data_IF_938049869477
#
_entry.id   IF_938049869477
#
_cell.length_a   1.000
_cell.length_b   1.000
_cell.length_c   1.000
_cell.angle_alpha   90.00
_cell.angle_beta   90.00
_cell.angle_gamma   90.00
#
_symmetry.space_group_name_H-M   'P 1'
#
loop_
_entity.id
_entity.type
_entity.pdbx_description
1 polymer ?
#
# COMPACT_ATOMS: atom_id res chain seq x y z
N UNK A 1 -12.76 -2.25 -17.74
CA UNK A 1 -10.98 -2.28 -17.44
C UNK A 1 -10.20 -0.93 -17.80
N UNK A 2 -10.27 0.02 -17.94
CA UNK A 2 -9.38 1.45 -17.96
C UNK A 2 -9.89 2.04 -16.59
N UNK A 3 -11.24 2.30 -16.02
CA UNK A 3 -12.00 2.37 -15.23
C UNK A 3 -11.39 1.79 -13.91
N UNK A 4 -11.21 0.59 -14.49
CA UNK A 4 -10.81 -0.45 -13.25
C UNK A 4 -9.65 -0.13 -12.78
N UNK A 5 -8.11 -0.13 -13.59
CA UNK A 5 -6.96 -0.37 -12.90
C UNK A 5 -7.02 1.15 -12.29
N UNK A 6 -7.43 2.10 -12.93
CA UNK A 6 -7.37 3.84 -12.62
C UNK A 6 -7.76 3.53 -10.96
N UNK A 7 -8.88 3.03 -10.76
CA UNK A 7 -9.58 2.35 -9.31
C UNK A 7 -8.87 2.23 -8.73
N UNK A 8 -8.24 0.71 -9.13
CA UNK A 8 -7.25 -0.08 -8.16
C UNK A 8 -6.25 1.17 -7.57
N UNK A 9 -5.66 1.58 -8.55
CA UNK A 9 -4.23 2.77 -8.43
C UNK A 9 -4.74 3.26 -7.15
N UNK A 10 -6.00 4.29 -7.13
CA UNK A 10 -6.00 5.18 -6.44
C UNK A 10 -6.49 4.84 -5.16
N UNK A 11 -7.01 3.19 -5.42
CA UNK A 11 -6.94 2.62 -4.24
C UNK A 11 -5.46 2.40 -3.20
N UNK A 12 -4.50 1.68 -4.32
CA UNK A 12 -3.56 1.49 -3.92
C UNK A 12 -2.49 2.72 -3.23
N UNK A 13 -2.69 3.86 -3.69
CA UNK A 13 -2.14 5.06 -3.36
C UNK A 13 -2.85 5.23 -1.90
N UNK A 14 -3.90 5.51 -2.01
CA UNK A 14 -5.03 5.60 -0.33
C UNK A 14 -4.30 4.56 0.60
N UNK A 15 -3.96 3.19 0.59
CA UNK A 15 -3.87 2.10 1.13
C UNK A 15 -2.04 2.12 1.67
N UNK A 16 -1.11 2.69 0.56
CA UNK A 16 0.18 3.24 0.72
C UNK A 16 0.18 4.11 1.55
N UNK A 17 -0.66 5.46 1.43
CA UNK A 17 -0.45 6.73 2.07
C UNK A 17 -1.01 6.77 3.74
N UNK A 18 -1.77 5.69 3.80
CA UNK A 18 -2.58 5.10 5.37
C UNK A 18 -1.30 4.39 5.78
N UNK A 19 -0.65 3.76 5.39
CA UNK A 19 0.61 2.90 5.59
C UNK A 19 1.73 3.59 6.19
N UNK A 20 2.09 4.42 5.36
CA UNK A 20 3.10 5.20 5.63
C UNK A 20 2.84 6.00 6.37
N UNK A 21 1.89 6.62 6.43
CA UNK A 21 1.56 7.81 8.19
C UNK A 21 1.37 7.02 9.42
N UNK A 22 0.73 5.87 9.17
CA UNK A 22 0.72 5.08 10.70
C UNK A 22 2.67 4.45 10.74
N UNK A 23 3.14 4.20 9.50
CA UNK A 23 4.33 4.05 10.42
C UNK A 23 5.32 4.96 11.12
N UNK A 24 5.14 6.10 10.17
CA UNK A 24 5.35 7.75 10.49
C UNK A 24 5.19 7.88 11.98
N UNK A 25 3.96 7.62 12.27
CA UNK A 25 3.44 7.92 13.41
C UNK A 25 4.41 7.20 14.31
N UNK A 26 4.33 5.51 14.66
CA UNK A 26 5.07 5.23 14.88
C UNK A 26 6.23 4.92 15.48
N UNK A 27 7.06 5.53 14.31
CA UNK A 27 8.52 5.75 14.61
C UNK A 27 8.72 6.71 15.25
N UNK A 28 8.15 8.35 15.13
CA UNK A 28 7.71 9.39 15.54
C UNK A 28 7.53 9.01 17.33
N UNK A 29 6.64 7.95 17.53
CA UNK A 29 6.21 7.72 19.17
C UNK A 29 7.39 6.84 19.77
N UNK A 30 8.33 6.25 19.00
CA UNK A 30 9.26 5.44 19.07
C UNK A 30 10.48 6.04 19.96
N UNK A 31 10.55 7.15 19.23
CA UNK A 31 11.88 8.40 19.07
C UNK A 31 11.40 9.05 20.22
N UNK A 32 10.13 9.17 21.08
CA UNK A 32 10.12 10.17 22.13
C UNK A 32 10.27 9.25 23.11
N UNK A 33 9.68 8.08 23.27
CA UNK A 33 9.39 7.13 24.64
C UNK A 33 10.87 6.45 24.96
N UNK A 34 11.94 6.65 25.53
CA UNK A 34 12.92 5.81 25.38
C UNK A 34 12.46 4.97 26.93
N UNK A 35 11.91 3.51 26.58
CA UNK A 35 12.17 2.67 27.22
C UNK A 35 10.84 1.38 27.93
N UNK A 36 9.72 1.39 27.01
CA UNK A 36 8.65 0.07 27.36
C UNK A 36 7.58 0.46 25.97
N UNK A 37 8.10 -1.04 25.52
CA UNK A 37 7.36 -0.71 24.36
C UNK A 37 5.86 -1.45 24.89
N UNK A 38 5.01 -0.36 24.31
CA UNK A 38 3.63 -0.28 24.47
C UNK A 38 2.79 -1.26 24.14
N UNK A 39 2.10 -2.25 23.99
CA UNK A 39 1.14 -3.31 23.58
C UNK A 39 0.21 -2.15 22.18
N UNK A 40 -0.14 -1.35 22.44
CA UNK A 40 -0.62 -0.58 21.23
C UNK A 40 0.08 -0.44 20.19
N UNK A 41 1.70 -0.24 20.52
CA UNK A 41 2.28 -0.24 18.93
C UNK A 41 2.91 -0.78 18.47
N UNK A 42 2.58 -2.29 19.02
CA UNK A 42 2.90 -3.50 17.90
C UNK A 42 1.04 -3.58 17.13
N UNK A 43 0.00 -3.26 17.66
CA UNK A 43 -0.79 -3.36 16.66
C UNK A 43 -0.84 -2.58 16.00
N UNK A 44 -0.36 -1.05 15.83
CA UNK A 44 -0.13 -0.01 14.48
C UNK A 44 1.21 -0.31 13.78
N UNK A 45 1.67 -1.46 14.28
CA UNK A 45 2.90 -1.54 13.60
C UNK A 45 2.94 -2.80 12.35
N UNK A 46 1.53 -4.05 13.02
CA UNK A 46 0.91 -4.72 12.40
C UNK A 46 -0.18 -4.45 11.33
N UNK A 47 -0.76 -3.60 11.76
CA UNK A 47 -1.55 -2.82 10.59
C UNK A 47 -1.03 -2.12 9.58
N UNK A 48 0.19 -1.03 9.67
CA UNK A 48 1.15 -0.83 9.02
C UNK A 48 1.57 -1.77 7.63
N UNK A 49 2.03 -2.96 8.19
CA UNK A 49 2.58 -3.57 7.49
C UNK A 49 1.48 -3.99 6.64
N UNK A 50 0.42 -4.82 7.18
CA UNK A 50 -1.28 -5.03 6.02
C UNK A 50 -1.09 -4.47 5.37
N UNK A 51 -1.22 -2.83 5.84
CA UNK A 51 -1.64 -1.96 4.90
C UNK A 51 -0.82 -1.56 3.32
N UNK A 52 0.94 -1.60 4.12
CA UNK A 52 1.38 -1.72 2.73
C UNK A 52 1.76 -2.84 1.86
N UNK A 53 1.22 -3.95 2.50
CA UNK A 53 1.22 -5.28 1.68
C UNK A 53 0.11 -5.27 0.90
N UNK A 54 -1.12 -4.85 1.36
CA UNK A 54 -1.90 -4.56 0.14
C UNK A 54 -2.02 -3.39 -0.94
N UNK A 55 -1.38 -2.22 -0.50
CA UNK A 55 -1.28 -1.45 -1.54
C UNK A 55 -0.30 -1.97 -2.44
N UNK A 56 0.82 -3.14 -2.40
CA UNK A 56 1.87 -3.35 -2.63
C UNK A 56 1.02 -4.44 -4.00
N UNK A 57 -0.42 -5.33 -3.07
CA UNK A 57 -0.75 -6.38 -4.35
C UNK A 57 -1.57 -5.22 -5.57
N UNK A 58 -2.55 -4.48 -4.73
CA UNK A 58 -3.30 -3.55 -5.59
C UNK A 58 -2.59 -2.68 -7.18
N UNK A 59 -1.27 -2.65 -6.74
CA UNK A 59 -0.33 -1.96 -7.57
C UNK A 59 0.48 -3.09 -8.52
N UNK A 60 0.43 -4.22 -7.88
CA UNK A 60 0.67 -5.41 -8.96
C UNK A 60 -0.72 -5.89 -10.02
N UNK A 61 -1.08 -5.74 -9.63
CA UNK A 61 -2.75 -5.98 -9.87
C UNK A 61 -3.21 -4.85 -11.02
N UNK A 62 -2.84 -3.38 -10.92
CA UNK A 62 -2.97 -2.64 -11.54
C UNK A 62 -2.04 -2.00 -12.70
N UNK A 63 -0.43 -2.89 -12.41
CA UNK A 63 0.60 -2.89 -13.20
C UNK A 63 0.23 -4.18 -14.51
N UNK A 64 -0.65 -5.33 -14.20
CA UNK A 64 -0.84 -6.58 -15.06
C UNK A 64 -1.52 -5.90 -16.00
N UNK A 65 -2.86 -5.82 -15.50
CA UNK A 65 -3.78 -5.05 -15.84
C UNK A 65 -3.47 -3.74 -17.20
N UNK A 66 -2.60 -2.95 -16.68
CA UNK A 66 -2.08 -1.90 -17.65
C UNK A 66 -1.27 -2.65 -18.92
N UNK A 67 -0.13 -3.59 -18.71
CA UNK A 67 0.95 -4.45 -19.41
C UNK A 67 -0.01 -4.97 -20.19
N UNK A 68 -1.01 -5.82 -19.60
CA UNK A 68 -1.76 -6.77 -20.96
C UNK A 68 -2.97 -5.54 -20.99
N UNK A 69 -3.28 -4.76 -21.66
CA UNK A 69 -4.01 -3.59 -22.04
C UNK A 69 -3.05 -3.37 -23.48
N UNK A 70 -1.10 -2.79 -23.18
CA UNK A 70 -0.63 -2.32 -23.93
C UNK A 70 -0.49 -3.95 -25.20
N UNK A 71 -0.72 -5.33 -24.34
CA UNK A 71 -0.41 -5.88 -25.78
C UNK A 71 -1.51 -6.52 -26.29
N UNK A 72 -2.47 -6.00 -25.83
CA UNK A 72 -3.82 -5.68 -26.99
C UNK A 72 -3.95 -4.89 -27.58
N UNK A 73 -3.26 -3.57 -27.56
CA UNK A 73 -3.05 -2.56 -28.15
C UNK A 73 -2.39 -2.75 -29.17
N UNK A 74 -0.98 -3.43 -28.87
CA UNK A 74 0.00 -4.05 -29.90
C UNK A 74 0.01 -5.07 -30.83
N UNK A 75 -1.41 -5.61 -30.93
CA UNK A 75 -2.21 -6.71 -31.16
C UNK A 75 -0.86 -7.80 -31.23
N UNK A 76 0.02 -8.42 -30.10
CA UNK A 76 1.04 -9.03 -29.87
C UNK A 76 0.40 -10.64 -29.27
N UNK A 77 -0.61 -10.32 -28.46
CA UNK A 77 -1.99 -11.46 -28.64
C UNK A 77 -3.35 -11.10 -29.12
#
# INVERSE_FOLDING_TARGET
>A
MLIESKIFLFIAVVFMGIGFYTALTAAYQSDADFGEEYPQDRWKELFCKIMIFLGVICLLCSLGLFVYQILIDLKMI
#
